data_IF_266071928048
#
_entry.id   IF_266071928048
#
_cell.length_a   1.000
_cell.length_b   1.000
_cell.length_c   1.000
_cell.angle_alpha   90.00
_cell.angle_beta   90.00
_cell.angle_gamma   90.00
#
_symmetry.space_group_name_H-M   'P 1'
#
loop_
_entity.id
_entity.type
_entity.pdbx_description
1 polymer ?
#
# COMPACT_ATOMS: atom_id res chain seq x y z
N UNK A 1 33.92 -19.98 1.89
CA UNK A 1 32.72 -19.73 2.01
C UNK A 1 32.84 -18.43 2.73
N UNK A 2 32.61 -17.82 1.62
CA UNK A 2 33.08 -16.32 1.93
C UNK A 2 31.95 -16.05 1.88
N UNK A 3 30.53 -15.34 3.02
CA UNK A 3 29.68 -14.80 3.23
C UNK A 3 28.62 -14.09 1.33
N UNK A 4 29.27 -15.38 0.72
CA UNK A 4 28.79 -15.16 -0.84
C UNK A 4 26.96 -14.79 -0.86
N UNK A 5 26.03 -15.57 0.02
CA UNK A 5 24.60 -15.60 -0.32
C UNK A 5 24.53 -14.74 1.25
N UNK A 6 23.39 -14.17 1.07
CA UNK A 6 22.67 -13.23 2.41
C UNK A 6 21.10 -13.98 2.38
N UNK A 7 21.13 -14.72 3.93
CA UNK A 7 20.19 -15.58 4.33
C UNK A 7 18.89 -14.08 4.29
N UNK A 8 18.11 -14.54 3.42
CA UNK A 8 16.70 -14.26 3.29
C UNK A 8 15.84 -14.62 4.41
N UNK A 9 16.03 -13.31 4.97
CA UNK A 9 14.68 -13.30 6.34
C UNK A 9 13.69 -12.38 6.05
N UNK A 10 12.54 -12.92 6.51
CA UNK A 10 11.11 -12.65 6.55
C UNK A 10 10.94 -11.43 7.33
N UNK A 11 10.17 -10.61 6.65
CA UNK A 11 9.90 -9.24 7.28
C UNK A 11 8.67 -9.57 8.41
N UNK A 12 9.02 -9.19 10.10
CA UNK A 12 7.22 -9.24 11.03
C UNK A 12 6.59 -8.90 10.26
N UNK A 13 5.38 -9.01 10.78
CA UNK A 13 3.99 -8.55 10.57
C UNK A 13 3.87 -7.13 10.46
N UNK A 14 3.77 -7.23 12.00
CA UNK A 14 4.29 -5.69 12.19
C UNK A 14 4.86 -4.85 11.30
N UNK A 15 5.62 -4.52 11.19
CA UNK A 15 7.03 -4.12 10.53
C UNK A 15 6.34 -3.53 8.47
N UNK A 16 5.75 -5.10 8.69
CA UNK A 16 5.25 -5.24 7.29
C UNK A 16 4.08 -3.98 6.96
N UNK A 17 3.50 -4.31 7.73
CA UNK A 17 2.51 -3.59 7.85
C UNK A 17 2.72 -1.79 8.26
N UNK A 18 3.54 -1.39 8.98
CA UNK A 18 4.05 -0.37 9.31
C UNK A 18 4.87 0.37 7.61
N UNK A 19 5.44 -0.56 7.25
CA UNK A 19 6.06 0.13 5.98
C UNK A 19 5.37 -0.02 4.64
N UNK A 20 4.00 -0.68 4.84
CA UNK A 20 2.83 -0.56 4.01
C UNK A 20 2.37 0.94 4.08
N UNK A 21 1.69 1.60 5.50
CA UNK A 21 1.24 2.34 5.90
C UNK A 21 2.45 3.67 5.92
N UNK A 22 3.23 3.42 6.01
CA UNK A 22 4.45 4.73 5.67
C UNK A 22 4.52 5.00 4.19
N UNK A 23 4.37 3.76 3.51
CA UNK A 23 4.70 4.12 1.63
C UNK A 23 3.26 4.85 1.25
N UNK A 24 2.37 4.32 1.99
CA UNK A 24 0.72 4.38 0.92
C UNK A 24 0.18 5.60 2.08
N UNK A 25 1.02 6.72 2.96
CA UNK A 25 0.57 7.63 3.74
C UNK A 25 -0.68 7.76 4.26
N UNK A 26 -1.11 6.19 5.18
CA UNK A 26 -2.10 5.61 5.69
C UNK A 26 -1.72 5.93 7.08
N UNK A 27 -2.71 6.31 7.75
CA UNK A 27 -2.74 6.29 9.65
C UNK A 27 -3.57 4.93 10.47
N UNK A 28 -3.06 4.32 10.72
CA UNK A 28 -3.73 2.81 11.17
C UNK A 28 -3.81 3.78 12.43
N UNK A 29 -5.49 2.69 13.22
CA UNK A 29 -5.55 2.26 14.62
C UNK A 29 -5.72 1.74 14.97
N UNK A 30 -4.72 1.47 16.58
CA UNK A 30 -5.16 0.50 17.05
C UNK A 30 -5.34 0.29 18.18
N UNK A 31 -6.21 -0.63 18.84
CA UNK A 31 -6.83 -0.35 20.53
C UNK A 31 -5.71 0.08 21.53
N UNK A 32 -6.48 1.19 22.08
CA UNK A 32 -5.32 1.26 23.25
C UNK A 32 -4.51 2.61 23.05
N UNK A 33 -4.22 2.73 21.50
CA UNK A 33 -3.19 3.34 20.86
C UNK A 33 -3.59 4.64 20.50
N UNK A 34 -3.21 5.67 20.25
CA UNK A 34 -3.46 7.03 19.40
C UNK A 34 -3.38 6.67 17.83
N UNK A 35 -4.04 7.22 17.49
CA UNK A 35 -4.35 7.56 15.97
C UNK A 35 -2.75 7.83 15.32
N UNK A 36 -2.61 6.82 14.06
CA UNK A 36 -1.16 7.23 13.63
C UNK A 36 0.22 6.41 14.13
N UNK A 37 -0.39 5.55 15.51
CA UNK A 37 0.72 4.75 16.16
C UNK A 37 0.74 3.66 15.20
N UNK A 38 2.18 3.13 15.05
CA UNK A 38 2.89 1.71 14.45
C UNK A 38 1.71 0.47 14.91
N UNK A 39 2.26 -0.36 14.33
CA UNK A 39 2.26 -1.42 14.43
C UNK A 39 2.88 -2.54 15.35
N UNK A 40 4.22 -2.06 15.47
CA UNK A 40 5.06 -2.18 16.43
C UNK A 40 5.16 -1.94 17.85
N UNK A 41 3.95 -1.11 18.24
CA UNK A 41 4.38 -0.15 19.36
C UNK A 41 2.98 -1.16 19.97
N UNK A 42 2.15 -1.94 19.45
CA UNK A 42 1.41 -3.06 19.69
C UNK A 42 2.03 -3.70 21.21
N UNK A 43 1.83 -3.12 22.30
CA UNK A 43 2.26 -4.10 23.47
C UNK A 43 1.89 -5.43 23.83
N UNK A 44 0.20 -5.24 23.70
CA UNK A 44 -0.59 -6.59 23.89
C UNK A 44 -0.87 -7.39 22.64
N UNK A 45 -0.79 -8.35 23.39
CA UNK A 45 -0.54 -10.00 21.95
C UNK A 45 -1.67 -10.00 21.33
N UNK A 46 -2.65 -9.75 22.11
CA UNK A 46 -4.39 -9.82 21.97
C UNK A 46 -5.19 -8.97 21.03
N UNK A 47 -4.23 -7.69 20.96
CA UNK A 47 -4.18 -6.77 19.96
C UNK A 47 -4.13 -7.50 18.76
N UNK A 48 -5.27 -7.84 17.71
CA UNK A 48 -4.22 -8.08 16.66
C UNK A 48 -5.65 -7.52 15.53
N UNK A 49 -5.03 -8.28 14.22
CA UNK A 49 -5.57 -7.09 12.83
C UNK A 49 -5.84 -8.69 11.93
N UNK A 50 -6.37 -8.76 11.06
CA UNK A 50 -6.68 -9.74 9.97
C UNK A 50 -5.09 -9.85 9.72
N UNK A 51 -4.71 -8.62 9.20
CA UNK A 51 -3.70 -7.89 8.11
C UNK A 51 -2.29 -8.81 9.42
N UNK A 52 -2.26 -8.70 10.66
CA UNK A 52 -1.56 -9.34 11.68
C UNK A 52 -1.20 -11.08 12.08
N UNK A 53 -2.34 -11.43 12.16
CA UNK A 53 -3.07 -12.79 12.31
C UNK A 53 -2.04 -13.58 10.81
N UNK A 54 -2.62 -12.92 9.38
CA UNK A 54 -2.08 -13.67 8.55
C UNK A 54 -1.03 -13.78 8.47
N UNK A 55 -0.13 -12.21 8.37
CA UNK A 55 1.38 -12.55 8.64
C UNK A 55 2.19 -13.74 9.70
N UNK A 56 1.51 -13.74 10.47
CA UNK A 56 2.06 -14.98 11.76
C UNK A 56 2.62 -13.65 12.56
N UNK A 57 2.31 -12.47 13.49
CA UNK A 57 2.13 -12.11 14.24
C UNK A 57 1.94 -13.17 15.33
N UNK A 58 2.80 -13.22 16.47
CA UNK A 58 2.93 -13.92 17.78
C UNK A 58 1.51 -13.31 18.82
N UNK A 59 0.60 -13.79 18.95
CA UNK A 59 -0.21 -13.71 20.18
C UNK A 59 0.10 -13.33 22.04
N UNK A 60 1.57 -13.62 21.66
CA UNK A 60 2.10 -13.85 22.82
C UNK A 60 1.52 -14.41 23.88
N UNK A 61 0.82 -15.37 23.78
CA UNK A 61 0.29 -16.11 24.98
C UNK A 61 1.72 -17.06 25.23
N UNK A 62 2.01 -17.52 25.29
CA UNK A 62 3.56 -18.08 25.73
C UNK A 62 5.27 -17.22 25.31
N UNK A 63 6.09 -17.29 26.46
CA UNK A 63 7.50 -16.88 26.86
C UNK A 63 8.68 -17.39 25.09
N UNK A 64 7.35 -18.25 24.41
CA UNK A 64 8.20 -18.90 23.13
C UNK A 64 8.42 -17.67 22.46
N UNK A 65 9.04 -17.72 21.49
CA UNK A 65 9.49 -17.35 19.82
C UNK A 65 8.81 -18.03 19.10
N UNK A 66 8.87 -19.53 19.33
CA UNK A 66 8.10 -19.85 18.50
C UNK A 66 6.40 -19.35 18.05
N UNK A 67 6.01 -19.01 18.53
CA UNK A 67 4.76 -18.48 18.32
C UNK A 67 4.46 -17.51 16.79
N UNK A 68 5.79 -17.64 16.53
CA UNK A 68 5.82 -16.29 15.35
C UNK A 68 5.51 -17.55 13.94
N UNK A 69 4.50 -17.68 13.29
CA UNK A 69 4.49 -17.94 12.07
C UNK A 69 5.35 -17.43 11.12
N UNK A 70 6.64 -18.22 10.81
CA UNK A 70 7.78 -17.43 9.39
C UNK A 70 7.36 -18.42 8.17
N UNK A 71 6.32 -18.97 8.27
CA UNK A 71 6.16 -19.73 6.71
C UNK A 71 5.25 -19.01 5.69
N UNK A 72 5.95 -19.16 4.08
CA UNK A 72 4.92 -18.71 3.49
C UNK A 72 3.94 -19.70 3.20
N UNK A 73 2.70 -18.80 2.96
CA UNK A 73 1.47 -18.87 2.86
C UNK A 73 0.53 -18.37 1.69
N UNK A 74 -0.38 -19.39 0.50
CA UNK A 74 -0.58 -18.57 -0.48
C UNK A 74 -1.83 -17.78 0.66
N UNK A 75 -2.73 -17.94 1.31
CA UNK A 75 -3.81 -16.66 1.83
C UNK A 75 -2.54 -15.50 1.92
N UNK A 76 -1.29 -15.38 2.62
CA UNK A 76 0.25 -14.20 2.32
C UNK A 76 0.03 -13.73 1.35
N UNK A 77 0.26 -14.63 0.19
CA UNK A 77 0.38 -14.35 -1.00
C UNK A 77 -0.82 -12.97 -1.78
N UNK A 78 -1.96 -13.73 -1.34
CA UNK A 78 -3.26 -13.55 -2.28
C UNK A 78 -3.53 -12.59 -1.95
N UNK A 79 -3.51 -12.39 -0.18
CA UNK A 79 -4.02 -11.13 0.71
C UNK A 79 -2.69 -9.77 0.40
N UNK A 80 -1.75 -9.74 -0.30
CA UNK A 80 -0.95 -8.92 -0.71
C UNK A 80 -0.87 -8.37 -2.03
N UNK A 81 -1.32 -9.43 -3.13
CA UNK A 81 -2.01 -8.61 -4.38
C UNK A 81 -3.67 -8.20 -4.49
N UNK A 82 -4.54 -8.86 -3.78
CA UNK A 82 -5.66 -8.59 -3.81
C UNK A 82 -6.31 -8.32 -2.64
N UNK A 83 -5.95 -8.43 -1.77
CA UNK A 83 -6.24 -8.17 0.01
C UNK A 83 -6.59 -6.50 -0.01
N UNK A 84 -7.43 -6.43 0.89
CA UNK A 84 -8.50 -5.20 0.81
C UNK A 84 -7.27 -3.99 1.95
N UNK A 85 -6.40 -4.84 2.94
CA UNK A 85 -5.68 -4.01 3.51
C UNK A 85 -4.85 -3.17 2.65
N UNK A 86 -3.86 -3.80 1.52
CA UNK A 86 -3.04 -3.32 0.76
C UNK A 86 -3.59 -2.28 -0.25
N UNK A 87 -5.08 -2.80 -1.23
CA UNK A 87 -5.41 -2.20 -2.01
C UNK A 87 -6.65 -0.81 -1.45
N UNK A 88 -6.76 -0.96 -0.18
CA UNK A 88 -7.46 0.19 0.64
C UNK A 88 -6.49 1.19 1.11
N UNK A 89 -5.12 0.67 1.48
CA UNK A 89 -4.56 1.70 1.84
C UNK A 89 -3.67 2.15 0.73
N UNK A 90 -4.00 1.77 -0.27
CA UNK A 90 -3.10 2.38 -1.51
C UNK A 90 -4.67 3.68 -2.17
N UNK A 91 -5.98 3.07 -1.96
CA UNK A 91 -6.69 3.65 -2.13
C UNK A 91 -7.52 5.04 -1.53
N UNK A 92 -6.73 5.04 -0.03
CA UNK A 92 -7.09 5.68 1.27
C UNK A 92 -6.06 6.87 1.66
N UNK A 93 -4.66 6.01 0.79
CA UNK A 93 -3.79 6.92 1.03
C UNK A 93 -3.48 8.56 0.08
N UNK A 94 -2.73 9.39 0.48
CA UNK A 94 -2.60 10.54 0.14
C UNK A 94 -1.35 10.67 -1.40
N UNK A 95 -0.64 9.16 -0.75
CA UNK A 95 0.52 8.91 -1.48
C UNK A 95 0.37 9.68 -3.14
N UNK A 96 -0.47 8.79 -4.05
CA UNK A 96 -1.09 8.83 -5.36
C UNK A 96 -1.46 10.09 -5.60
N UNK A 97 -2.11 10.93 -5.02
CA UNK A 97 -3.44 11.93 -5.06
C UNK A 97 -2.14 13.17 -4.96
N UNK A 98 -1.29 12.85 -3.74
CA UNK A 98 -0.04 14.59 -3.80
C UNK A 98 0.55 14.32 -5.18
N UNK A 99 1.41 13.12 -5.74
CA UNK A 99 2.21 12.46 -7.37
C UNK A 99 1.41 13.29 -8.29
N UNK A 100 0.40 13.11 -8.15
CA UNK A 100 -0.66 13.89 -9.58
C UNK A 100 -1.10 15.39 -9.18
N UNK A 101 -1.49 15.41 -7.88
CA UNK A 101 -1.32 16.72 -8.06
C UNK A 101 -0.37 18.01 -8.01
N UNK A 102 1.16 17.63 -7.49
CA UNK A 102 2.06 17.88 -8.10
C UNK A 102 2.91 18.36 -9.48
N UNK A 103 1.40 17.75 -10.59
CA UNK A 103 1.97 17.86 -11.73
C UNK A 103 3.29 17.15 -12.29
N UNK A 104 3.65 16.46 -11.72
CA UNK A 104 5.23 16.29 -11.61
C UNK A 104 5.40 15.35 -12.96
N UNK A 105 5.91 15.15 -13.82
CA UNK A 105 6.05 14.48 -15.27
C UNK A 105 5.92 12.64 -14.66
N UNK A 106 5.46 11.88 -15.63
CA UNK A 106 5.50 10.75 -15.34
C UNK A 106 6.56 10.13 -14.54
N UNK A 107 8.07 10.46 -15.49
CA UNK A 107 9.06 9.91 -14.94
C UNK A 107 9.54 10.72 -13.46
N UNK A 108 9.32 11.47 -13.22
CA UNK A 108 9.44 12.29 -11.89
C UNK A 108 8.35 11.08 -10.64
N UNK A 109 7.33 11.01 -11.11
CA UNK A 109 6.26 10.29 -10.25
C UNK A 109 6.44 8.32 -10.31
N UNK A 110 6.87 8.23 -10.61
CA UNK A 110 7.95 6.85 -10.86
C UNK A 110 9.21 7.07 -10.46
N UNK A 111 9.80 8.16 -10.42
CA UNK A 111 11.19 7.86 -9.33
C UNK A 111 11.04 8.07 -8.16
N UNK A 112 9.93 8.73 -7.55
CA UNK A 112 9.68 8.92 -6.38
C UNK A 112 8.81 7.83 -5.66
N UNK A 113 8.02 7.13 -6.43
CA UNK A 113 7.54 5.28 -6.21
C UNK A 113 8.51 4.71 -5.76
N UNK A 114 9.94 4.43 -6.94
CA UNK A 114 10.87 3.62 -6.48
C UNK A 114 11.82 4.31 -5.65
N UNK A 115 11.71 5.65 -5.22
CA UNK A 115 12.29 5.82 -3.89
C UNK A 115 11.64 5.39 -2.53
N UNK A 116 10.23 5.68 -2.99
CA UNK A 116 9.54 5.43 -1.30
C UNK A 116 9.04 3.71 -1.26
N UNK A 117 9.21 2.91 -2.32
CA UNK A 117 9.07 1.63 -2.06
C UNK A 117 10.23 0.61 -2.10
N UNK A 118 11.62 1.40 -2.79
CA UNK A 118 13.04 0.39 -2.73
C UNK A 118 13.64 1.33 -2.22
N UNK A 119 14.06 2.49 -1.22
CA UNK A 119 15.13 3.34 -1.71
C UNK A 119 16.18 3.70 -2.47
N UNK A 120 15.62 3.29 -3.76
CA UNK A 120 16.51 3.28 -4.61
C UNK A 120 15.97 4.05 -6.15
N UNK A 121 17.03 4.84 -7.08
CA UNK A 121 15.92 5.23 -8.43
C UNK A 121 15.48 4.07 -9.57
N UNK A 122 14.65 3.91 -10.24
CA UNK A 122 14.41 3.17 -11.44
C UNK A 122 15.86 3.04 -12.17
N UNK A 123 15.82 2.12 -12.70
CA UNK A 123 16.87 2.06 -13.79
C UNK A 123 16.36 2.45 -15.22
N UNK A 124 17.28 2.72 -16.36
CA UNK A 124 16.68 3.28 -17.15
C UNK A 124 15.45 2.34 -18.14
N UNK A 125 15.64 0.88 -18.02
CA UNK A 125 15.22 -0.04 -18.89
C UNK A 125 13.68 0.09 -17.58
N UNK A 126 13.62 -0.01 -16.35
CA UNK A 126 12.43 -0.04 -15.65
C UNK A 126 11.24 1.25 -16.11
N UNK A 127 12.47 2.39 -15.90
CA UNK A 127 11.67 3.87 -16.56
C UNK A 127 10.85 3.22 -17.42
N UNK A 128 11.13 2.88 -18.82
CA UNK A 128 11.24 2.55 -20.27
C UNK A 128 9.34 2.16 -20.38
N UNK A 129 9.71 0.80 -19.71
CA UNK A 129 8.87 -0.09 -18.92
C UNK A 129 7.52 0.18 -18.78
N UNK A 130 7.88 1.28 -17.60
CA UNK A 130 6.73 1.95 -16.74
C UNK A 130 5.72 2.95 -17.04
N UNK A 131 7.05 4.13 -17.98
CA UNK A 131 5.89 4.98 -18.62
C UNK A 131 4.78 4.97 -19.53
N UNK A 132 4.57 4.14 -20.27
CA UNK A 132 3.87 4.22 -21.38
C UNK A 132 2.09 3.44 -19.99
N UNK A 133 2.33 2.98 -19.35
CA UNK A 133 1.64 2.28 -17.89
C UNK A 133 0.63 3.18 -17.28
N UNK A 134 2.12 4.48 -16.63
CA UNK A 134 1.16 5.40 -16.11
C UNK A 134 0.84 6.81 -17.45
N UNK A 135 1.35 6.69 -18.33
CA UNK A 135 0.64 7.69 -19.67
C UNK A 135 -0.82 7.33 -20.01
N UNK A 136 -0.67 5.80 -20.39
CA UNK A 136 -1.71 5.55 -21.07
C UNK A 136 -3.30 5.55 -19.95
N UNK A 137 -3.04 5.04 -18.17
CA UNK A 137 -3.80 5.22 -17.01
C UNK A 137 -4.55 6.42 -17.06
N UNK A 138 -3.74 7.40 -16.88
CA UNK A 138 -3.76 8.73 -16.24
C UNK A 138 -4.59 9.00 -17.53
N UNK A 139 -4.93 8.78 -19.28
CA UNK A 139 -5.66 9.34 -19.95
C UNK A 139 -6.99 8.81 -19.63
N UNK A 140 -6.86 7.54 -19.82
CA UNK A 140 -8.04 7.11 -19.65
C UNK A 140 -9.12 7.01 -18.68
N UNK A 141 -8.18 7.32 -17.15
CA UNK A 141 -9.15 7.68 -16.12
C UNK A 141 -9.77 9.23 -16.30
N UNK A 142 -8.57 9.81 -16.95
CA UNK A 142 -9.17 11.42 -17.03
C UNK A 142 -11.15 11.27 -18.02
N UNK A 143 -10.08 10.32 -19.00
CA UNK A 143 -11.65 10.39 -20.09
C UNK A 143 -12.86 10.19 -19.01
N UNK A 144 -12.81 9.21 -18.53
CA UNK A 144 -13.75 8.29 -17.63
C UNK A 144 -14.53 9.28 -16.69
N UNK A 145 -13.45 10.17 -16.03
CA UNK A 145 -14.17 11.25 -15.21
C UNK A 145 -15.00 12.08 -15.78
N UNK A 146 -14.73 12.46 -17.21
CA UNK A 146 -14.93 13.59 -18.18
C UNK A 146 -16.37 12.83 -18.41
N UNK A 147 -16.32 11.69 -18.62
CA UNK A 147 -18.16 11.03 -19.13
C UNK A 147 -18.54 11.28 -18.12
N UNK A 148 -18.22 10.95 -16.68
CA UNK A 148 -19.46 11.38 -15.31
C UNK A 148 -19.56 12.02 -15.04
N UNK A 149 -18.76 12.98 -14.95
CA UNK A 149 -19.39 14.58 -15.16
C UNK A 149 -20.17 15.16 -16.07
N UNK A 150 -20.00 14.70 -17.44
CA UNK A 150 -21.21 14.88 -18.43
C UNK A 150 -22.44 14.68 -17.84
N UNK A 151 -22.53 13.18 -17.40
CA UNK A 151 -23.73 12.62 -16.89
C UNK A 151 -24.43 13.19 -16.31
N UNK A 152 -23.38 13.59 -15.07
CA UNK A 152 -24.31 14.26 -13.57
C UNK A 152 -24.32 16.03 -14.49
N UNK A 153 -24.02 16.43 -15.30
CA UNK A 153 -24.04 17.69 -15.99
C UNK A 153 -25.80 17.51 -16.40
N UNK A 154 -25.91 16.63 -17.63
CA UNK A 154 -27.37 16.17 -18.13
C UNK A 154 -28.91 15.98 -17.30
N UNK A 155 -28.26 15.28 -16.42
CA UNK A 155 -29.33 14.78 -14.93
C UNK A 155 -29.45 15.81 -14.55
N UNK A 156 -28.58 16.42 -14.17
CA UNK A 156 -29.10 17.92 -13.24
C UNK A 156 -29.74 18.98 -14.10
N UNK A 157 -29.54 18.88 -15.36
CA UNK A 157 -30.14 19.70 -16.26
C UNK A 157 -31.75 19.29 -16.88
N UNK A 158 -32.00 17.91 -16.13
CA UNK A 158 -33.29 17.16 -16.67
C UNK A 158 -33.95 17.69 -15.30
N UNK A 159 -33.59 17.81 -14.35
CA UNK A 159 -34.57 17.74 -13.05
C UNK A 159 -34.97 19.41 -12.76
N UNK A 160 -34.19 20.50 -13.53
CA UNK A 160 -34.36 21.92 -13.74
C UNK A 160 -35.51 22.34 -14.42
N UNK A 161 -35.95 21.34 -15.26
CA UNK A 161 -36.93 21.45 -16.59
C UNK A 161 -38.36 20.98 -15.65
N UNK A 162 -38.61 20.32 -15.10
CA UNK A 162 -39.99 19.82 -14.78
C UNK A 162 -40.15 21.10 -13.41
#
# INVERSE_FOLDING_TARGET
RNFAHANLRRIKAENLLDVISQVTDTRDKFQGLPLGARAVQIADGGISTYFLTTFGRATRETVCSCEVKMEPTLSQALHLLNGDTVNGKIKQGGTITKLIETKKFPEERITDLYLRCFSRKPTADELNKLKPLIGEGANQAQALLNELEIEQELDAGSEAAD
#
